data_IF_902563631026
#
_entry.id   IF_902563631026
#
_cell.length_a   1.000
_cell.length_b   1.000
_cell.length_c   1.000
_cell.angle_alpha   90.00
_cell.angle_beta   90.00
_cell.angle_gamma   90.00
#
_symmetry.space_group_name_H-M   'P 1'
#
loop_
_entity.id
_entity.type
_entity.pdbx_description
1 polymer ?
#
# COMPACT_ATOMS: atom_id res chain seq x y z
N UNK A 1 25.10 -11.95 11.05
CA UNK A 1 24.51 -10.93 10.03
C UNK A 1 24.00 -11.45 8.87
N UNK A 2 23.56 -12.04 8.81
CA UNK A 2 23.12 -13.14 7.10
C UNK A 2 21.75 -12.34 6.62
N UNK A 3 21.29 -11.54 5.76
CA UNK A 3 20.39 -11.00 5.51
C UNK A 3 19.93 -12.09 4.21
N UNK A 4 18.70 -12.58 4.38
CA UNK A 4 18.44 -14.03 3.60
C UNK A 4 17.78 -13.14 2.40
N UNK A 5 18.32 -13.88 1.99
CA UNK A 5 17.94 -13.44 0.09
C UNK A 5 16.50 -14.28 -0.11
N UNK A 6 15.42 -13.25 0.09
CA UNK A 6 14.01 -13.32 -0.20
C UNK A 6 13.61 -13.94 -1.52
N UNK A 7 14.08 -14.60 -2.00
CA UNK A 7 13.44 -15.57 -3.64
C UNK A 7 12.07 -15.76 -3.44
N UNK A 8 11.34 -14.38 -3.07
CA UNK A 8 9.77 -14.29 -3.79
C UNK A 8 10.09 -14.15 -4.81
N UNK A 9 10.13 -14.66 -5.79
CA UNK A 9 10.07 -14.65 -7.22
C UNK A 9 8.67 -15.47 -7.41
N UNK A 10 7.82 -15.83 -7.13
CA UNK A 10 6.87 -16.80 -7.16
C UNK A 10 5.61 -16.46 -6.98
N UNK A 11 4.66 -15.65 -7.23
CA UNK A 11 3.47 -15.60 -7.51
C UNK A 11 3.30 -15.05 -5.96
N UNK A 12 4.37 -13.69 -5.84
CA UNK A 12 4.01 -12.59 -4.72
C UNK A 12 2.81 -11.71 -4.19
N UNK A 13 1.79 -12.06 -3.60
CA UNK A 13 0.48 -11.72 -3.44
C UNK A 13 1.05 -10.43 -2.98
N UNK A 14 1.20 -9.30 -3.98
CA UNK A 14 1.58 -7.67 -3.64
C UNK A 14 0.84 -7.38 -3.31
N UNK A 15 0.71 -6.28 -2.20
CA UNK A 15 -0.35 -5.71 -1.87
C UNK A 15 -0.06 -4.30 -1.87
N UNK A 16 -0.68 -3.46 -1.78
CA UNK A 16 -1.05 -1.85 -1.67
C UNK A 16 -1.17 -1.49 -0.33
N UNK A 17 -0.50 -1.22 0.70
CA UNK A 17 -0.59 -0.21 2.28
C UNK A 17 -0.44 0.89 1.70
N UNK A 18 -2.47 1.03 2.47
CA UNK A 18 -2.30 2.76 2.50
C UNK A 18 -2.24 2.99 4.08
N UNK A 19 -1.34 3.94 4.50
CA UNK A 19 -0.91 4.51 5.88
C UNK A 19 -1.21 5.55 6.34
N UNK A 20 -1.23 6.17 7.42
CA UNK A 20 -1.24 7.07 7.75
C UNK A 20 -0.51 8.21 8.60
N UNK A 21 0.35 8.57 8.33
CA UNK A 21 1.55 9.48 8.92
C UNK A 21 1.75 11.15 9.30
N UNK A 22 1.83 12.12 10.43
CA UNK A 22 1.70 12.80 10.42
C UNK A 22 1.03 13.76 10.00
N UNK A 23 -0.55 13.28 9.42
CA UNK A 23 -1.92 13.84 8.89
C UNK A 23 -1.69 13.96 7.16
N UNK A 24 -0.70 13.42 6.46
CA UNK A 24 -0.40 12.45 5.39
C UNK A 24 -0.55 11.02 5.32
N UNK A 25 -1.00 10.44 4.35
CA UNK A 25 -1.23 9.89 3.50
C UNK A 25 -0.28 8.98 2.78
N UNK A 26 0.25 7.59 3.45
CA UNK A 26 1.26 7.50 1.98
C UNK A 26 1.14 6.07 1.76
N UNK A 27 0.68 6.02 0.85
CA UNK A 27 0.44 4.57 -0.43
C UNK A 27 2.33 4.05 -0.60
N UNK A 28 2.34 2.47 -0.58
CA UNK A 28 3.02 2.37 -0.77
C UNK A 28 2.78 0.46 -1.38
N UNK A 29 3.94 -0.19 -1.26
CA UNK A 29 3.39 -1.80 -2.69
C UNK A 29 4.22 -2.55 -1.66
N UNK A 30 3.91 -3.55 -0.69
CA UNK A 30 4.88 -4.35 -0.11
C UNK A 30 4.50 -6.08 -0.66
N UNK A 31 5.30 -6.84 -1.06
CA UNK A 31 6.83 -6.27 -1.27
C UNK A 31 6.81 -5.55 -2.12
N UNK A 32 8.16 -4.78 -1.95
CA UNK A 32 8.49 -3.60 -2.96
C UNK A 32 8.58 -4.20 -4.47
N UNK A 33 7.79 -3.40 -5.74
CA UNK A 33 8.37 -4.17 -6.49
C UNK A 33 9.59 -3.84 -7.31
N UNK A 34 10.49 -4.73 -8.09
CA UNK A 34 11.72 -4.89 -8.62
C UNK A 34 10.93 -4.08 -9.79
N UNK A 35 11.47 -2.72 -10.10
CA UNK A 35 10.72 -1.78 -10.88
C UNK A 35 10.62 -0.40 -10.55
N UNK A 36 9.85 0.90 -10.93
CA UNK A 36 9.94 1.93 -10.53
C UNK A 36 9.04 2.32 -8.86
N UNK A 37 9.62 3.10 -7.55
CA UNK A 37 8.50 3.22 -6.84
C UNK A 37 7.40 3.38 -7.08
N UNK A 38 6.55 2.66 -6.37
CA UNK A 38 4.98 2.89 -6.52
C UNK A 38 4.63 3.25 -4.81
N UNK A 39 5.76 3.85 -4.87
CA UNK A 39 5.36 4.77 -3.39
C UNK A 39 5.36 6.63 -3.84
N UNK A 40 3.92 6.67 -3.20
CA UNK A 40 3.46 8.37 -3.27
C UNK A 40 2.54 8.43 -1.87
N UNK A 41 3.08 9.51 -1.48
CA UNK A 41 2.36 10.13 -0.72
C UNK A 41 1.22 11.55 -1.24
N UNK A 42 0.13 11.74 -0.18
CA UNK A 42 -1.07 12.05 -0.29
C UNK A 42 -1.29 13.13 0.48
N UNK A 43 -1.78 14.18 0.59
CA UNK A 43 -2.16 14.75 1.53
C UNK A 43 -3.69 14.85 2.14
N UNK A 44 -4.83 13.95 1.55
CA UNK A 44 -5.91 13.60 1.36
C UNK A 44 -6.19 11.60 1.22
N UNK A 45 -7.01 11.35 2.06
CA UNK A 45 -7.19 9.91 1.87
C UNK A 45 -8.18 9.17 0.52
N UNK A 46 -8.56 10.69 0.19
CA UNK A 46 -9.23 10.29 -1.02
C UNK A 46 -8.31 9.87 -2.34
N UNK A 47 -7.12 11.01 -2.56
CA UNK A 47 -6.33 11.20 -3.06
C UNK A 47 -5.18 9.82 -3.01
N UNK A 48 -5.27 9.44 -1.96
CA UNK A 48 -4.22 7.98 -1.55
C UNK A 48 -5.45 7.07 -2.37
N UNK A 49 -6.30 6.57 -1.41
CA UNK A 49 -7.39 5.61 -2.16
C UNK A 49 -7.55 5.91 -3.49
N UNK A 50 -7.47 6.97 -4.28
CA UNK A 50 -7.87 6.65 -5.71
C UNK A 50 -6.45 6.25 -6.17
N UNK A 51 -5.32 6.35 -5.64
CA UNK A 51 -4.16 6.07 -6.33
C UNK A 51 -3.87 4.41 -6.22
N UNK A 52 -4.04 4.27 -5.05
CA UNK A 52 -4.30 2.96 -4.55
C UNK A 52 -5.10 1.83 -5.12
N UNK A 53 -6.53 2.62 -5.86
CA UNK A 53 -7.39 1.89 -6.64
C UNK A 53 -7.08 1.87 -8.16
N UNK A 54 -5.97 2.52 -8.81
CA UNK A 54 -5.42 2.62 -10.11
C UNK A 54 -4.46 1.52 -9.92
N UNK A 55 -3.67 1.33 -8.70
CA UNK A 55 -2.48 0.47 -8.86
C UNK A 55 -3.12 -1.43 -8.44
N UNK A 56 -4.89 -0.98 -8.44
CA UNK A 56 -5.19 -2.29 -8.01
C UNK A 56 -5.66 -2.83 -9.16
N UNK A 57 -6.71 -1.63 -10.59
CA UNK A 57 -6.54 -2.03 -11.45
C UNK A 57 -5.54 -2.52 -12.62
N UNK A 58 -4.48 -1.40 -12.20
CA UNK A 58 -3.35 -2.21 -13.17
C UNK A 58 -2.90 -3.34 -12.84
N UNK A 59 -2.76 -3.45 -11.62
CA UNK A 59 -2.04 -4.91 -11.26
C UNK A 59 -2.63 -6.04 -10.17
N UNK A 60 -3.77 -5.83 -10.16
CA UNK A 60 -4.86 -6.67 -9.46
C UNK A 60 -4.17 -7.05 -8.12
N UNK A 61 -3.64 -6.21 -7.39
CA UNK A 61 -3.08 -6.38 -6.06
C UNK A 61 -4.10 -6.29 -4.96
N UNK A 62 -3.89 -6.57 -3.46
CA UNK A 62 -4.57 -6.37 -2.49
C UNK A 62 -5.08 -4.76 -2.05
N UNK A 63 -5.61 -4.33 -2.01
CA UNK A 63 -4.96 -3.34 -0.84
C UNK A 63 -6.02 -3.14 0.49
N UNK A 64 -4.56 -3.03 1.11
CA UNK A 64 -4.85 -2.78 2.83
C UNK A 64 -4.66 -1.36 3.21
N UNK A 65 -6.15 -1.10 3.76
CA UNK A 65 -6.21 0.45 4.05
C UNK A 65 -5.67 -0.01 5.93
N UNK A 66 -4.43 0.68 6.22
CA UNK A 66 -4.49 0.97 7.60
C UNK A 66 -4.51 2.46 8.31
N UNK A 67 -5.06 3.47 7.42
CA UNK A 67 -5.86 4.82 8.02
C UNK A 67 -6.79 4.70 8.43
N UNK A 68 -7.41 3.35 9.01
CA UNK A 68 -8.67 3.38 10.09
C UNK A 68 -8.30 2.34 10.68
N UNK A 69 -7.93 2.73 11.98
CA UNK A 69 -8.12 2.43 13.45
C UNK A 69 -9.67 3.12 13.84
N UNK A 70 -10.75 2.38 13.74
CA UNK A 70 -12.01 2.15 14.42
C UNK A 70 -12.77 3.27 13.95
N UNK A 71 -13.02 3.88 13.15
CA UNK A 71 -14.09 4.79 12.60
C UNK A 71 -15.19 3.87 12.11
N UNK A 72 -15.66 3.12 12.71
CA UNK A 72 -16.66 2.06 11.92
C UNK A 72 -17.92 1.43 13.64
N UNK A 73 -17.85 2.33 14.46
CA UNK A 73 -18.43 2.34 15.62
C UNK A 73 -18.89 3.61 15.99
N UNK A 74 -19.78 4.45 15.28
CA UNK A 74 -20.73 5.48 15.39
C UNK A 74 -22.22 4.87 15.09
N UNK A 75 -22.83 4.21 15.52
CA UNK A 75 -24.31 4.19 15.78
C UNK A 75 -25.28 3.70 15.02
#
# INVERSE_FOLDING_TARGET
>A
MAERPKLSLLRTDRRILITQEGGQFRVCVDPAPDGPDLTAIFPTYRAARGNAGGLRLVHRWSIIDQTCPGEGMSK
#
